data_IF_772405882135
#
_entry.id   IF_772405882135
#
_cell.length_a   1.000
_cell.length_b   1.000
_cell.length_c   1.000
_cell.angle_alpha   90.00
_cell.angle_beta   90.00
_cell.angle_gamma   90.00
#
_symmetry.space_group_name_H-M   'P 1'
#
loop_
_entity.id
_entity.type
_entity.pdbx_description
1 polymer ?
#
# COMPACT_ATOMS: atom_id res chain seq x y z
N UNK A 1 -3.59 14.70 1.48
CA UNK A 1 -3.79 13.53 2.02
C UNK A 1 -3.10 12.55 1.77
N UNK A 2 -2.95 12.15 0.19
CA UNK A 2 -2.37 10.96 0.00
C UNK A 2 -0.99 11.82 -0.34
N UNK A 3 -0.49 12.63 -0.38
CA UNK A 3 0.83 13.71 -0.27
C UNK A 3 1.70 12.73 1.08
N UNK A 4 1.12 13.01 1.76
CA UNK A 4 2.03 12.51 3.34
C UNK A 4 2.28 10.88 3.48
N UNK A 5 1.86 9.92 2.71
CA UNK A 5 1.84 8.58 2.11
C UNK A 5 2.55 8.29 1.23
N UNK A 6 2.84 9.07 0.28
CA UNK A 6 3.30 9.40 -1.00
C UNK A 6 5.01 10.00 -0.63
N UNK A 7 4.80 10.94 0.30
CA UNK A 7 6.38 11.78 0.32
C UNK A 7 6.94 10.65 1.71
N UNK A 8 6.20 9.70 2.49
CA UNK A 8 6.86 8.70 3.25
C UNK A 8 7.37 7.39 2.40
N UNK A 9 7.16 7.39 1.65
CA UNK A 9 7.29 6.04 0.29
C UNK A 9 8.58 6.94 -0.20
N UNK A 10 8.64 7.98 -0.96
CA UNK A 10 9.92 8.25 -1.38
C UNK A 10 10.85 8.32 -0.28
N UNK A 11 10.65 8.69 0.97
CA UNK A 11 11.74 8.92 1.98
C UNK A 11 12.28 7.73 2.31
N UNK A 12 11.44 6.37 2.21
CA UNK A 12 11.66 4.78 2.50
C UNK A 12 12.44 4.40 1.65
N UNK A 13 12.17 4.80 0.16
CA UNK A 13 12.86 5.18 -1.23
C UNK A 13 14.38 5.32 -0.91
N UNK A 14 14.23 6.23 -0.49
CA UNK A 14 16.23 7.13 -0.48
C UNK A 14 16.69 6.36 1.07
N UNK A 15 16.38 5.49 1.92
CA UNK A 15 16.74 5.45 3.16
C UNK A 15 16.88 3.75 3.02
N UNK A 16 17.66 3.19 2.07
CA UNK A 16 17.58 2.03 1.79
C UNK A 16 18.32 0.30 2.75
N UNK A 17 18.75 1.05 3.81
CA UNK A 17 19.67 0.05 4.98
C UNK A 17 18.03 -0.25 5.77
N UNK A 18 16.97 0.37 5.97
CA UNK A 18 15.55 -0.27 6.54
C UNK A 18 15.56 -1.71 6.54
N UNK A 19 14.94 -2.53 7.18
CA UNK A 19 14.91 -3.94 6.53
C UNK A 19 13.59 -4.01 5.83
N UNK A 20 13.11 -4.57 4.58
CA UNK A 20 12.50 -4.79 3.99
C UNK A 20 10.45 -5.11 4.64
N UNK A 21 11.25 -5.58 5.63
CA UNK A 21 9.56 -6.03 6.63
C UNK A 21 9.07 -4.74 7.28
N UNK A 22 10.16 -3.93 7.89
CA UNK A 22 9.82 -2.53 8.60
C UNK A 22 9.13 -1.64 7.40
N UNK A 23 9.68 -1.78 6.61
CA UNK A 23 9.33 -0.79 5.32
C UNK A 23 7.78 -1.46 4.99
N UNK A 24 7.24 -2.33 4.89
CA UNK A 24 6.09 -3.01 4.81
C UNK A 24 5.08 -2.21 5.85
N UNK A 25 5.86 -3.00 7.04
CA UNK A 25 5.16 -2.86 8.45
C UNK A 25 4.49 -1.12 8.41
N UNK A 26 5.36 -0.14 8.34
CA UNK A 26 5.04 0.88 7.96
C UNK A 26 4.65 1.45 7.24
N UNK A 27 4.27 1.19 5.84
CA UNK A 27 3.32 1.02 4.82
C UNK A 27 2.20 0.81 5.42
N UNK A 28 1.98 -0.20 5.74
CA UNK A 28 0.69 -0.34 6.41
C UNK A 28 -0.22 0.30 7.38
N UNK A 29 0.89 0.48 8.30
CA UNK A 29 0.67 1.57 9.46
C UNK A 29 0.04 3.12 9.01
N UNK A 30 0.65 3.38 7.73
CA UNK A 30 0.28 5.01 6.95
C UNK A 30 -0.98 4.59 6.74
N UNK A 31 -0.95 3.34 5.37
CA UNK A 31 -2.34 2.97 5.01
C UNK A 31 -3.62 3.09 6.12
N UNK A 32 -3.64 2.43 7.43
CA UNK A 32 -4.70 2.72 8.30
C UNK A 32 -4.82 3.96 9.09
N UNK A 33 -3.76 4.23 9.07
CA UNK A 33 -3.68 6.05 9.66
C UNK A 33 -4.94 6.43 8.65
N UNK A 34 -4.54 6.64 6.96
CA UNK A 34 -4.93 7.18 6.16
C UNK A 34 -7.06 6.86 6.18
N UNK A 35 -7.24 5.52 6.41
CA UNK A 35 -8.32 5.09 6.38
C UNK A 35 -9.42 5.26 7.57
N UNK A 36 -8.29 5.11 8.61
CA UNK A 36 -8.96 5.90 10.24
C UNK A 36 -9.48 7.06 9.95
N UNK A 37 -8.74 7.80 9.35
CA UNK A 37 -9.18 9.46 9.39
C UNK A 37 -10.03 10.13 8.38
N UNK A 38 -10.54 8.72 7.04
CA UNK A 38 -10.83 9.19 5.86
C UNK A 38 -11.96 8.59 5.68
N UNK A 39 -11.97 7.33 5.95
CA UNK A 39 -13.05 6.02 5.53
C UNK A 39 -14.55 6.77 4.69
N UNK A 40 -15.38 7.86 5.69
CA UNK A 40 -16.52 8.24 5.50
C UNK A 40 -15.75 8.71 3.57
N UNK A 41 -14.90 9.63 3.17
CA UNK A 41 -14.93 9.92 2.03
C UNK A 41 -13.87 9.00 1.18
N UNK A 42 -13.45 8.15 1.69
CA UNK A 42 -12.87 7.18 1.00
C UNK A 42 -13.97 5.93 0.26
N UNK A 43 -14.61 4.92 1.25
CA UNK A 43 -15.78 4.40 0.64
C UNK A 43 -16.34 4.83 -0.13
N UNK A 44 -16.98 6.13 -0.13
CA UNK A 44 -17.68 6.64 -0.88
C UNK A 44 -17.27 7.51 -2.41
N UNK A 45 -15.95 7.35 -2.22
CA UNK A 45 -15.03 7.31 -3.82
C UNK A 45 -14.62 6.24 -4.32
N UNK A 46 -14.68 5.04 -4.06
CA UNK A 46 -14.61 4.24 -3.80
C UNK A 46 -16.04 3.10 -4.80
N UNK A 47 -17.15 3.53 -4.14
CA UNK A 47 -18.39 3.12 -4.72
C UNK A 47 -18.92 4.06 -6.20
N UNK A 48 -18.16 5.19 -5.89
CA UNK A 48 -18.80 6.15 -7.13
C UNK A 48 -17.74 5.98 -8.60
N UNK A 49 -16.93 5.21 -8.19
CA UNK A 49 -15.68 4.97 -9.04
C UNK A 49 -16.01 4.61 -10.63
N UNK A 50 -17.53 3.61 -10.50
CA UNK A 50 -18.58 3.02 -12.10
C UNK A 50 -19.20 3.78 -12.16
N UNK A 51 -19.54 5.26 -11.70
CA UNK A 51 -20.44 6.32 -11.87
C UNK A 51 -20.08 7.54 -12.63
N UNK A 52 -18.60 7.81 -12.08
CA UNK A 52 -18.07 8.96 -12.35
C UNK A 52 -16.58 8.99 -13.27
N UNK A 53 -16.52 9.04 -14.06
CA UNK A 53 -15.01 8.49 -15.28
C UNK A 53 -14.03 9.30 -14.88
N UNK A 54 -14.37 10.87 -14.07
CA UNK A 54 -13.32 11.71 -14.06
C UNK A 54 -12.69 11.19 -12.42
N UNK A 55 -13.43 10.88 -11.32
CA UNK A 55 -13.15 10.31 -10.42
C UNK A 55 -12.60 8.99 -9.86
N UNK A 56 -12.78 8.00 -11.21
CA UNK A 56 -12.02 7.20 -11.69
C UNK A 56 -10.65 7.11 -11.57
N UNK A 57 -10.66 8.05 -13.02
CA UNK A 57 -9.13 8.81 -13.29
C UNK A 57 -8.32 9.18 -12.43
N UNK A 58 -9.00 9.66 -11.95
CA UNK A 58 -8.38 10.63 -10.31
C UNK A 58 -7.99 9.28 -9.39
N UNK A 59 -8.50 8.75 -9.14
CA UNK A 59 -8.07 7.37 -8.41
C UNK A 59 -7.35 6.23 -9.04
N UNK A 60 -7.67 6.34 -9.86
CA UNK A 60 -6.20 5.55 -10.75
C UNK A 60 -4.82 5.90 -10.89
N UNK A 61 -4.93 7.34 -11.00
CA UNK A 61 -3.71 8.39 -11.11
C UNK A 61 -2.83 8.24 -9.74
N UNK A 62 -4.08 8.34 -8.36
CA UNK A 62 -3.26 8.14 -7.43
C UNK A 62 -3.13 7.02 -6.93
N UNK A 63 -3.60 5.71 -7.21
CA UNK A 63 -2.93 4.46 -6.60
C UNK A 63 -1.86 4.86 -8.28
N UNK A 64 -1.24 4.85 -8.71
CA UNK A 64 -0.22 4.26 -9.68
C UNK A 64 0.54 5.12 -9.03
N UNK A 65 0.67 6.21 -8.80
CA UNK A 65 1.19 7.42 -7.92
C UNK A 65 1.76 6.39 -6.64
N UNK A 66 0.71 6.08 -6.17
CA UNK A 66 1.67 5.28 -4.48
C UNK A 66 2.38 4.20 -5.07
N UNK A 67 2.09 3.37 -6.02
CA UNK A 67 2.35 1.89 -6.60
C UNK A 67 3.99 2.54 -6.95
N UNK A 68 3.97 3.72 -8.05
CA UNK A 68 5.49 4.06 -8.07
C UNK A 68 6.54 4.44 -6.81
N UNK A 69 5.84 4.80 -5.68
CA UNK A 69 6.79 5.12 -4.82
C UNK A 69 7.09 3.67 -3.66
N UNK A 70 6.37 2.96 -4.09
CA UNK A 70 6.26 1.52 -3.64
C UNK A 70 7.14 0.96 -4.21
N UNK A 71 7.39 0.81 -5.68
CA UNK A 71 7.92 0.02 -6.74
C UNK A 71 9.80 0.80 -6.46
N UNK A 72 9.66 1.96 -6.41
CA UNK A 72 11.33 2.58 -5.93
C UNK A 72 11.97 2.07 -4.83
N UNK A 73 11.20 1.64 -3.83
CA UNK A 73 11.09 0.77 -3.04
C UNK A 73 11.83 0.22 -2.90
N UNK A 74 11.32 -1.29 -3.77
CA UNK A 74 11.28 -2.57 -4.28
C UNK A 74 12.83 -3.46 -5.39
N UNK A 75 13.01 -1.98 -5.90
CA UNK A 75 13.89 -2.04 -6.90
C UNK A 75 15.08 -1.74 -6.11
N UNK A 76 14.95 -0.62 -5.46
CA UNK A 76 15.88 -0.24 -4.04
C UNK A 76 17.10 -1.38 -3.76
N UNK A 77 15.82 -2.20 -3.06
CA UNK A 77 16.35 -3.13 -2.30
C UNK A 77 17.05 -4.60 -3.70
N UNK A 78 15.96 -4.44 -4.54
CA UNK A 78 16.53 -5.57 -5.10
C UNK A 78 17.89 -5.28 -6.10
N UNK A 79 18.65 -4.27 -6.61
CA UNK A 79 19.44 -3.13 -6.19
C UNK A 79 20.65 -3.79 -5.61
N UNK A 80 20.19 -3.98 -4.30
CA UNK A 80 21.35 -4.22 -3.25
C UNK A 80 21.27 -5.73 -3.51
N UNK A 81 20.71 -6.58 -3.74
CA UNK A 81 20.42 -7.86 -3.18
C UNK A 81 19.55 -7.80 -2.30
N UNK A 82 18.86 -7.61 -1.34
CA UNK A 82 18.58 -7.50 0.03
C UNK A 82 16.86 -8.04 -0.34
N UNK A 83 16.34 -7.69 -2.14
CA UNK A 83 15.04 -8.82 -2.69
C UNK A 83 15.75 -9.89 -3.59
N UNK A 84 15.29 -10.76 -4.17
CA UNK A 84 15.70 -11.15 -5.54
C UNK A 84 15.03 -10.61 -6.40
N UNK A 85 15.73 -10.08 -8.00
CA UNK A 85 15.35 -9.44 -8.82
C UNK A 85 14.53 -10.01 -9.73
N UNK A 86 13.14 -10.60 -8.81
CA UNK A 86 12.06 -11.23 -9.63
C UNK A 86 10.70 -10.48 -9.66
N UNK A 87 10.48 -10.40 -11.03
CA UNK A 87 9.20 -9.88 -11.44
C UNK A 87 9.50 -7.98 -11.90
N UNK A 88 8.25 -7.52 -12.54
CA UNK A 88 8.37 -6.12 -12.88
C UNK A 88 8.20 -5.22 -11.21
N UNK A 89 8.89 -4.56 -10.41
CA UNK A 89 8.64 -3.29 -9.11
C UNK A 89 7.15 -2.86 -9.23
N UNK A 90 6.99 -2.54 -10.70
CA UNK A 90 5.64 -1.42 -11.01
C UNK A 90 4.50 -2.05 -10.85
N UNK A 91 4.59 -3.52 -11.57
CA UNK A 91 3.31 -4.24 -11.51
C UNK A 91 3.73 -4.91 -10.06
N UNK A 92 4.35 -5.37 -9.35
CA UNK A 92 4.10 -6.02 -7.92
C UNK A 92 3.34 -4.47 -7.00
N UNK A 93 3.71 -3.76 -6.93
CA UNK A 93 3.47 -2.40 -6.49
C UNK A 93 2.67 -1.91 -6.51
N UNK A 94 1.84 -1.72 -7.68
CA UNK A 94 0.35 -1.56 -8.12
C UNK A 94 -0.81 -2.94 -7.49
N UNK A 95 -0.07 -4.27 -7.66
CA UNK A 95 -1.08 -5.21 -7.10
C UNK A 95 -1.02 -5.22 -5.32
N UNK A 96 -0.12 -4.65 -4.94
CA UNK A 96 0.05 -4.64 -2.98
C UNK A 96 -1.12 -3.31 -3.21
N UNK A 97 -0.53 -1.92 -3.74
CA UNK A 97 -1.76 -0.98 -3.54
C UNK A 97 -2.89 -1.62 -3.76
N UNK A 98 -3.82 -1.88 -4.73
CA UNK A 98 -5.02 -2.19 -5.28
C UNK A 98 -5.18 -3.37 -3.98
N UNK A 99 -4.62 -4.40 -3.44
CA UNK A 99 -4.84 -5.21 -2.60
C UNK A 99 -4.97 -4.48 -0.92
N UNK A 100 -4.08 -3.56 -0.37
CA UNK A 100 -4.43 -2.85 0.54
C UNK A 100 -5.47 -2.06 0.36
N UNK A 101 -5.77 -1.35 -0.67
CA UNK A 101 -7.54 -0.46 -0.97
C UNK A 101 -8.46 -1.41 -0.93
N UNK A 102 -8.29 -2.15 -1.41
CA UNK A 102 -9.39 -3.51 -1.48
C UNK A 102 -10.01 -3.73 -0.08
N UNK A 103 -9.04 -4.29 0.68
CA UNK A 103 -9.09 -4.65 2.18
C UNK A 103 -9.25 -3.64 3.13
N UNK A 104 -8.88 -2.81 3.02
CA UNK A 104 -9.40 -1.44 4.00
C UNK A 104 -10.97 -0.66 3.79
N UNK A 105 -11.40 -0.80 2.05
CA UNK A 105 -12.48 -0.25 1.58
C UNK A 105 -13.31 -1.87 2.27
N UNK A 106 -13.03 -2.78 2.14
CA UNK A 106 -14.08 -3.78 2.91
C UNK A 106 -14.21 -3.77 4.96
N UNK A 107 -13.25 -3.69 5.03
CA UNK A 107 -13.32 -3.36 6.54
C UNK A 107 -13.88 -1.87 6.97
N UNK A 108 -13.87 -1.04 6.41
CA UNK A 108 -14.65 0.30 6.76
C UNK A 108 -15.76 0.29 6.33
N UNK A 109 -16.63 -0.61 5.25
CA UNK A 109 -17.90 -0.27 5.10
C UNK A 109 -19.05 -1.13 5.65
N UNK A 110 -18.27 -1.62 6.73
CA UNK A 110 -19.19 -2.26 7.58
C UNK A 110 -18.43 -1.75 9.15
N UNK A 111 -19.70 -2.54 10.05
CA UNK A 111 -19.34 -2.32 11.45
C UNK A 111 -18.00 -3.32 11.76
N UNK A 112 -17.46 -2.93 12.36
CA UNK A 112 -15.93 -3.30 12.86
C UNK A 112 -15.11 -3.09 14.00
N UNK A 113 -14.41 -4.12 14.81
CA UNK A 113 -14.11 -3.25 16.12
C UNK A 113 -12.36 -2.92 15.49
N UNK A 114 -11.87 -2.10 16.73
CA UNK A 114 -10.27 -2.07 17.00
C UNK A 114 -9.71 -3.30 16.54
N UNK A 115 -9.69 -4.19 17.13
CA UNK A 115 -8.93 -5.19 17.32
C UNK A 115 -8.90 -5.86 15.87
N UNK A 116 -10.14 -5.68 15.01
CA UNK A 116 -9.96 -6.20 13.93
C UNK A 116 -8.79 -5.11 12.44
N UNK A 117 -9.39 -4.04 13.00
CA UNK A 117 -8.61 -2.78 12.13
C UNK A 117 -6.99 -3.12 12.89
N UNK A 118 -6.46 -3.00 14.04
CA UNK A 118 -5.01 -3.66 14.08
C UNK A 118 -4.59 -4.95 14.01
N UNK A 119 -5.35 -5.96 13.00
CA UNK A 119 -5.20 -7.36 12.98
C UNK A 119 -4.92 -7.11 11.65
N UNK A 120 -5.57 -6.08 10.60
CA UNK A 120 -5.73 -6.00 8.94
C UNK A 120 -3.69 -5.98 8.81
N UNK A 121 -3.24 -4.74 9.67
CA UNK A 121 -1.73 -4.91 8.72
C UNK A 121 -1.02 -6.36 9.07
N UNK A 122 -1.12 -7.08 10.10
CA UNK A 122 -0.63 -8.43 10.29
C UNK A 122 -0.82 -9.28 9.51
N UNK A 123 -2.00 -9.56 8.43
CA UNK A 123 -2.35 -10.33 7.89
C UNK A 123 -2.03 -10.16 6.37
N UNK A 124 -1.76 -8.76 6.13
CA UNK A 124 -1.44 -8.19 4.74
C UNK A 124 0.11 -7.80 4.82
N UNK A 125 0.70 -8.18 5.74
CA UNK A 125 2.64 -7.93 5.78
C UNK A 125 3.07 -9.12 5.54
N UNK A 126 2.36 -10.17 5.60
CA UNK A 126 3.39 -11.55 4.88
C UNK A 126 3.07 -11.83 3.48
N UNK A 127 1.57 -11.35 3.77
CA UNK A 127 1.40 -11.45 1.94
C UNK A 127 1.69 -10.35 0.90
N UNK A 128 1.99 -9.37 1.71
CA UNK A 128 3.08 -8.12 0.95
C UNK A 128 4.48 -8.72 0.47
N UNK A 129 5.19 -9.38 1.43
CA UNK A 129 6.63 -9.43 1.90
C UNK A 129 6.66 -11.09 1.01
N UNK A 130 5.58 -11.96 0.82
CA UNK A 130 5.51 -12.92 -0.34
C UNK A 130 5.84 -12.50 -1.27
N UNK A 131 4.67 -11.94 -1.91
CA UNK A 131 4.57 -10.75 -3.42
C UNK A 131 5.57 -10.46 -3.90
N UNK A 132 6.95 -9.72 -3.30
CA UNK A 132 7.86 -8.93 -3.05
C UNK A 132 8.97 -10.44 -3.47
N UNK A 133 8.75 -11.18 -3.07
CA UNK A 133 9.68 -12.21 -2.63
C UNK A 133 10.65 -12.69 -1.85
N UNK A 134 10.17 -11.97 -1.04
CA UNK A 134 11.25 -11.61 0.27
C UNK A 134 10.65 -13.08 1.19
N UNK A 135 12.43 -13.96 1.26
CA UNK A 135 12.47 -14.71 2.25
C UNK A 135 11.51 -14.67 3.45
N UNK A 136 10.61 -14.50 4.32
CA UNK A 136 10.28 -14.78 5.32
C UNK A 136 11.00 -16.16 6.15
N UNK A 137 11.26 -15.66 7.25
CA UNK A 137 12.12 -16.58 8.21
C UNK A 137 11.31 -18.03 8.39
#
# INVERSE_FOLDING_TARGET
MLDNLLARLWERAAAPEEPIAVTVEKYLEDCTALWRQHAPLLSAATELLGQRPTLRAAWEKSMQTAASGLAAVIASKQARGALPATGDPQAQALAIAWMAERNYYMLYTRQHTNAEEEHLPTVLAPLILHGIGARLP
#
